data_IF_159458568871
#
_entry.id   IF_159458568871
#
_cell.length_a   1.000
_cell.length_b   1.000
_cell.length_c   1.000
_cell.angle_alpha   90.00
_cell.angle_beta   90.00
_cell.angle_gamma   90.00
#
_symmetry.space_group_name_H-M   'P 1'
#
loop_
_entity.id
_entity.type
_entity.pdbx_description
1 polymer ?
#
# COMPACT_ATOMS: atom_id res chain seq x y z
N UNK A 1 26.13 20.15 6.19
CA UNK A 1 24.65 19.84 6.17
C UNK A 1 25.49 18.47 5.07
N UNK A 2 25.96 17.14 5.87
CA UNK A 2 25.62 15.92 4.59
C UNK A 2 24.71 15.34 3.58
N UNK A 3 25.32 14.49 2.90
CA UNK A 3 23.87 14.49 1.91
C UNK A 3 22.99 13.86 2.38
N UNK A 4 23.09 12.62 3.47
CA UNK A 4 21.72 12.21 4.09
C UNK A 4 20.76 13.28 5.12
N UNK A 5 21.32 14.16 5.53
CA UNK A 5 21.04 15.13 6.52
C UNK A 5 19.90 16.18 5.40
N UNK A 6 20.93 16.71 4.08
CA UNK A 6 19.93 17.42 3.33
C UNK A 6 18.56 16.96 2.04
N UNK A 7 18.72 15.63 2.34
CA UNK A 7 17.29 14.82 1.73
C UNK A 7 16.50 14.60 3.32
N UNK A 8 16.79 14.25 4.68
CA UNK A 8 16.01 14.31 5.44
C UNK A 8 15.27 15.77 5.27
N UNK A 9 16.36 16.78 5.34
CA UNK A 9 15.52 17.69 5.59
C UNK A 9 14.33 18.17 4.12
N UNK A 10 14.88 18.41 3.17
CA UNK A 10 13.98 18.11 2.23
C UNK A 10 12.51 17.66 1.94
N UNK A 11 12.85 16.53 2.56
CA UNK A 11 11.63 15.70 2.77
C UNK A 11 10.52 16.10 3.87
N UNK A 12 11.23 16.78 5.40
CA UNK A 12 10.60 16.77 6.23
C UNK A 12 9.88 18.39 5.76
N UNK A 13 10.07 19.26 4.98
CA UNK A 13 10.13 20.44 5.07
C UNK A 13 9.25 20.52 3.58
N UNK A 14 9.21 19.40 2.72
CA UNK A 14 7.83 18.73 1.24
C UNK A 14 6.51 19.45 2.10
N UNK A 15 5.86 20.60 1.82
CA UNK A 15 4.27 20.25 2.02
C UNK A 15 3.59 19.91 0.46
N UNK A 16 2.48 19.50 0.20
CA UNK A 16 1.48 19.06 -0.66
C UNK A 16 1.78 20.13 -1.98
N UNK A 17 1.33 21.43 -1.20
CA UNK A 17 1.82 22.46 -2.43
C UNK A 17 3.10 22.84 -3.37
N UNK A 18 4.22 22.46 -2.63
CA UNK A 18 5.38 22.08 -3.31
C UNK A 18 5.08 21.13 -4.52
N UNK A 19 4.18 20.54 -4.51
CA UNK A 19 4.12 19.50 -5.36
C UNK A 19 3.59 19.77 -7.28
N UNK A 20 4.17 19.36 -8.05
CA UNK A 20 3.71 19.58 -9.65
C UNK A 20 2.70 18.77 -9.79
N UNK A 21 1.57 19.51 -10.79
CA UNK A 21 0.57 18.74 -10.87
C UNK A 21 0.63 17.34 -11.96
N UNK A 22 1.73 17.32 -12.40
CA UNK A 22 2.16 16.04 -12.76
C UNK A 22 2.60 15.32 -11.83
N UNK A 23 3.28 15.50 -10.30
CA UNK A 23 3.96 14.82 -9.84
C UNK A 23 2.41 13.91 -9.09
N UNK A 24 1.19 14.76 -8.85
CA UNK A 24 0.32 14.45 -8.05
C UNK A 24 -0.52 13.71 -9.06
N UNK A 25 -0.23 13.84 -9.96
CA UNK A 25 -1.08 13.03 -10.91
C UNK A 25 -0.45 11.16 -11.64
N UNK A 26 0.73 11.40 -11.39
CA UNK A 26 1.32 9.96 -11.44
C UNK A 26 1.52 9.20 -10.24
N UNK A 27 1.85 10.32 -9.12
CA UNK A 27 1.43 9.82 -7.65
C UNK A 27 -0.15 8.97 -7.42
N UNK A 28 -0.82 9.55 -7.81
CA UNK A 28 -2.18 8.54 -7.93
C UNK A 28 -2.57 7.45 -8.34
N UNK A 29 -1.85 7.95 -10.17
CA UNK A 29 -1.93 6.59 -10.71
C UNK A 29 -1.21 5.29 -10.31
N UNK A 30 0.00 5.87 -9.61
CA UNK A 30 0.66 4.39 -8.74
C UNK A 30 0.19 3.75 -7.74
N UNK A 31 -0.43 4.89 -6.96
CA UNK A 31 -1.43 4.19 -5.86
C UNK A 31 -2.20 3.53 -6.55
N UNK A 32 -3.37 4.06 -7.50
CA UNK A 32 -4.47 2.88 -8.28
C UNK A 32 -3.86 1.51 -8.67
N UNK A 33 -2.90 1.49 -9.50
CA UNK A 33 -1.90 0.72 -10.03
C UNK A 33 -1.55 -0.12 -8.93
N UNK A 34 -0.90 0.56 -7.81
CA UNK A 34 -0.68 -0.92 -7.06
C UNK A 34 -2.08 -1.18 -6.21
N UNK A 35 -2.50 -0.75 -6.33
CA UNK A 35 -4.36 -1.52 -5.26
C UNK A 35 -4.65 -2.11 -6.46
N UNK A 36 -4.75 -2.26 -7.45
CA UNK A 36 -5.43 -3.05 -8.71
C UNK A 36 -4.69 -4.58 -8.84
N UNK A 37 -2.84 -4.52 -8.76
CA UNK A 37 -2.07 -5.43 -9.03
C UNK A 37 -2.31 -6.15 -7.29
N UNK A 38 -2.17 -5.31 -6.25
CA UNK A 38 -2.67 -6.11 -5.09
C UNK A 38 -3.71 -7.41 -4.90
N UNK A 39 -4.45 -6.51 -5.82
CA UNK A 39 -6.27 -7.07 -5.23
C UNK A 39 -5.38 -8.37 -6.47
N UNK A 40 -5.09 -8.06 -7.83
CA UNK A 40 -5.03 -8.84 -8.90
C UNK A 40 -4.37 -10.23 -8.27
N UNK A 41 -3.48 -9.94 -7.47
CA UNK A 41 -2.17 -10.81 -6.93
C UNK A 41 -2.58 -11.60 -5.27
N UNK A 42 -3.72 -11.23 -4.95
CA UNK A 42 -4.51 -11.86 -3.92
C UNK A 42 -4.53 -13.21 -3.84
N UNK A 43 -4.50 -13.97 -5.04
CA UNK A 43 -4.68 -15.75 -5.55
C UNK A 43 -3.53 -16.30 -5.79
N UNK A 44 -2.31 -15.67 -5.22
CA UNK A 44 -0.93 -15.86 -5.89
C UNK A 44 -0.62 -16.76 -4.11
N UNK A 45 -0.28 -17.88 -4.62
CA UNK A 45 0.17 -18.48 -3.44
C UNK A 45 1.16 -17.94 -2.31
N UNK A 46 2.28 -17.28 -2.50
CA UNK A 46 2.85 -16.24 -1.97
C UNK A 46 2.28 -15.28 -1.10
N UNK A 47 0.72 -14.82 -1.82
CA UNK A 47 -0.16 -13.80 -0.88
C UNK A 47 -0.95 -14.99 0.12
N UNK A 48 -1.07 -16.08 -0.51
CA UNK A 48 -2.10 -17.02 0.87
C UNK A 48 -1.17 -17.30 1.99
N UNK A 49 0.50 -17.48 1.83
CA UNK A 49 1.11 -17.87 2.44
C UNK A 49 1.11 -16.61 3.87
N UNK A 50 1.97 -15.39 3.32
CA UNK A 50 1.99 -14.02 4.17
C UNK A 50 0.59 -14.17 4.66
N UNK A 51 -0.23 -13.98 3.98
CA UNK A 51 -2.23 -13.99 5.04
C UNK A 51 -2.28 -14.58 5.75
N UNK A 52 -2.08 -15.59 5.55
CA UNK A 52 -2.66 -16.78 6.57
C UNK A 52 -1.22 -17.18 7.51
N UNK A 53 0.09 -16.38 7.64
CA UNK A 53 1.17 -16.27 8.74
C UNK A 53 0.73 -15.15 9.41
N UNK A 54 0.08 -13.68 8.90
CA UNK A 54 -0.27 -12.23 9.37
C UNK A 54 -1.30 -12.67 10.89
N UNK A 55 -2.48 -13.84 9.98
CA UNK A 55 -3.48 -13.84 10.69
C UNK A 55 -3.25 -14.37 12.17
N UNK A 56 -2.30 -15.52 11.70
CA UNK A 56 -2.10 -16.20 13.18
C UNK A 56 -1.08 -15.55 14.23
N UNK A 57 -0.02 -14.53 13.54
CA UNK A 57 0.81 -14.44 14.29
C UNK A 57 0.79 -12.68 14.96
N UNK A 58 -0.24 -11.99 14.37
CA UNK A 58 -0.25 -10.13 14.94
C UNK A 58 -1.88 -9.85 15.45
N UNK A 59 -1.50 -8.94 16.29
CA UNK A 59 -2.59 -8.37 17.06
C UNK A 59 -3.62 -7.57 16.04
N UNK A 60 -4.87 -7.78 15.98
CA UNK A 60 -5.95 -6.35 15.24
C UNK A 60 -5.97 -5.91 15.89
N UNK A 61 -4.94 -4.63 15.37
CA UNK A 61 -5.01 -3.03 15.58
C UNK A 61 -5.46 -2.34 14.86
N UNK A 62 -5.93 -2.81 13.73
CA UNK A 62 -7.14 -1.87 12.19
C UNK A 62 -6.35 -1.71 11.34
N UNK A 63 -5.03 -2.27 11.27
CA UNK A 63 -4.73 -2.32 9.77
C UNK A 63 -5.23 -3.38 8.54
N UNK A 64 -5.75 -3.01 7.20
CA UNK A 64 -6.39 -3.73 6.51
C UNK A 64 -5.17 -4.29 5.87
N UNK A 65 -5.23 -5.95 5.28
CA UNK A 65 -4.87 -6.28 4.26
C UNK A 65 -5.72 -6.35 3.02
N UNK A 66 -5.20 -5.70 2.05
CA UNK A 66 -6.08 -5.74 0.70
C UNK A 66 -6.23 -6.59 0.15
N UNK A 67 -7.62 -7.06 -0.31
CA UNK A 67 -8.10 -7.77 -1.17
C UNK A 67 -8.67 -9.08 -0.04
N UNK A 68 -8.42 -8.69 1.05
CA UNK A 68 -9.38 -9.50 2.48
C UNK A 68 -9.74 -8.80 3.48
N UNK A 69 -10.44 -9.36 4.50
CA UNK A 69 -11.34 -9.18 6.15
C UNK A 69 -10.53 -8.91 7.01
N UNK A 70 -8.94 -9.68 6.65
CA UNK A 70 -8.39 -9.37 8.00
C UNK A 70 -7.82 -7.81 8.61
N UNK A 71 -7.49 -8.00 9.62
CA UNK A 71 -7.35 -6.32 10.16
C UNK A 71 -6.06 -7.30 10.67
N UNK A 72 -4.88 -6.21 11.26
CA UNK A 72 -3.70 -6.34 11.55
C UNK A 72 -2.64 -5.00 12.08
N UNK A 73 -1.41 -5.71 12.38
CA UNK A 73 -0.18 -4.15 12.67
C UNK A 73 -0.28 -3.72 11.48
N UNK A 74 -0.07 -2.38 11.63
CA UNK A 74 0.21 -1.36 10.77
C UNK A 74 1.54 -2.01 9.75
N UNK A 75 2.91 -2.60 10.60
CA UNK A 75 3.78 -3.07 10.01
C UNK A 75 3.55 -4.42 9.04
N UNK A 76 2.54 -4.91 9.28
CA UNK A 76 2.50 -6.40 9.17
C UNK A 76 1.53 -6.55 7.85
N UNK A 77 0.84 -5.59 8.06
CA UNK A 77 -0.38 -5.00 6.52
C UNK A 77 0.77 -4.22 5.77
N UNK A 78 1.55 -3.47 5.79
CA UNK A 78 2.24 -2.87 5.18
C UNK A 78 3.20 -4.27 4.38
N UNK A 79 3.76 -4.87 4.81
CA UNK A 79 4.44 -6.20 4.45
C UNK A 79 3.67 -7.06 3.94
N UNK A 80 2.53 -7.25 4.21
CA UNK A 80 1.42 -8.48 3.22
C UNK A 80 1.09 -7.62 1.85
N UNK A 81 0.59 -6.56 1.81
CA UNK A 81 0.19 -5.54 1.18
C UNK A 81 1.43 -5.34 -0.29
N UNK A 82 2.66 -5.07 0.54
CA UNK A 82 3.84 -5.29 -0.48
C UNK A 82 4.24 -6.45 -1.07
N UNK A 83 3.73 -7.47 -0.53
CA UNK A 83 4.19 -8.82 -1.04
C UNK A 83 2.84 -9.43 -2.13
N UNK A 84 1.55 -9.17 -1.43
CA UNK A 84 0.61 -9.11 -2.69
C UNK A 84 0.84 -8.08 -4.16
N UNK A 85 0.97 -7.22 -3.45
CA UNK A 85 1.66 -6.05 -4.72
C UNK A 85 2.93 -6.36 -6.01
N UNK A 86 3.85 -7.21 -4.70
CA UNK A 86 4.90 -8.05 -6.17
C UNK A 86 4.88 -9.40 -6.67
N UNK A 87 3.69 -9.66 -6.12
CA UNK A 87 2.95 -11.46 -6.39
C UNK A 87 3.09 -11.23 -7.95
N UNK A 88 2.34 -10.38 -8.53
CA UNK A 88 2.56 -10.09 -10.04
C UNK A 88 3.00 -9.87 -10.73
N UNK A 89 4.31 -9.16 -10.34
CA UNK A 89 5.47 -8.17 -11.12
C UNK A 89 4.46 -7.36 -11.95
N UNK A 90 3.57 -6.53 -11.84
CA UNK A 90 2.53 -5.57 -12.93
C UNK A 90 2.94 -4.49 -12.56
N UNK A 91 3.66 -3.86 -11.42
CA UNK A 91 3.97 -2.71 -10.94
C UNK A 91 4.58 -2.16 -12.08
N UNK A 92 4.11 -0.77 -11.93
CA UNK A 92 4.73 0.77 -12.83
C UNK A 92 6.04 0.81 -12.61
N UNK A 93 6.95 0.49 -13.48
CA UNK A 93 8.56 0.93 -13.32
C UNK A 93 8.54 2.38 -14.08
N UNK A 94 9.01 3.14 -13.34
CA UNK A 94 9.67 4.67 -13.71
C UNK A 94 11.51 3.72 -14.38
N UNK A 95 11.88 4.77 -15.11
CA UNK A 95 12.86 4.49 -15.91
C UNK A 95 14.20 4.95 -14.91
N UNK A 96 14.11 5.53 -14.13
CA UNK A 96 15.19 6.36 -13.05
C UNK A 96 15.31 5.08 -12.41
N UNK A 97 14.12 4.11 -11.57
CA UNK A 97 14.80 3.39 -10.36
C UNK A 97 14.39 1.66 -10.80
N UNK A 98 15.27 1.04 -10.75
CA UNK A 98 15.37 -0.26 -11.21
C UNK A 98 14.75 -1.38 -10.03
N UNK A 99 13.88 -0.11 -9.09
CA UNK A 99 13.38 -0.88 -7.41
C UNK A 99 12.15 -0.36 -7.45
N UNK A 100 10.89 -1.11 -6.86
CA UNK A 100 10.11 -1.01 -6.63
C UNK A 100 9.37 -0.22 -5.40
N UNK A 101 9.14 1.29 -5.71
CA UNK A 101 8.92 2.41 -4.64
C UNK A 101 7.89 2.25 -3.91
N UNK A 102 6.84 1.80 -4.33
CA UNK A 102 5.35 1.95 -4.16
C UNK A 102 5.02 1.01 -2.50
N UNK A 103 5.52 0.05 -2.47
CA UNK A 103 5.24 -1.32 -1.85
C UNK A 103 5.23 -0.88 -0.70
N UNK A 104 5.96 0.33 -0.20
CA UNK A 104 6.56 0.84 1.64
C UNK A 104 5.57 2.17 1.55
N UNK A 105 4.59 2.62 0.70
CA UNK A 105 4.07 4.10 1.06
C UNK A 105 2.30 3.14 1.49
N UNK A 106 1.98 2.84 2.77
CA UNK A 106 0.66 2.38 3.02
C UNK A 106 0.90 3.56 4.55
N UNK A 107 -0.25 4.29 4.50
CA UNK A 107 0.10 4.92 6.07
C UNK A 107 -0.72 3.95 6.50
N UNK A 108 -0.48 4.25 8.44
CA UNK A 108 -1.38 3.36 9.27
C UNK A 108 -2.67 4.48 9.21
N UNK A 109 -3.37 3.81 8.86
CA UNK A 109 -5.41 3.96 8.67
C UNK A 109 -6.07 3.44 10.28
N UNK A 110 -5.91 4.01 10.98
CA UNK A 110 -6.48 4.49 12.38
C UNK A 110 -8.04 4.66 11.45
N UNK A 111 -8.59 3.76 11.37
CA UNK A 111 -10.56 3.69 11.31
C UNK A 111 -11.10 2.99 11.61
N UNK A 112 -11.88 3.10 12.99
CA UNK A 112 -12.72 2.74 13.79
C UNK A 112 -13.66 1.96 12.61
N UNK A 113 -14.44 1.15 13.21
CA UNK A 113 -15.55 -0.03 12.32
C UNK A 113 -16.18 1.16 10.90
N UNK A 114 -16.42 0.64 9.69
CA UNK A 114 -17.37 0.55 8.80
C UNK A 114 -17.14 -0.44 8.21
N UNK A 115 -18.47 -1.67 8.32
CA UNK A 115 -18.68 -2.97 7.29
C UNK A 115 -18.51 -2.29 6.13
N UNK A 116 -18.13 -2.34 5.50
CA UNK A 116 -18.76 -2.48 3.27
C UNK A 116 -19.67 -3.36 3.36
N UNK A 117 -21.11 -3.06 3.26
CA UNK A 117 -21.69 -3.68 2.80
C UNK A 117 -22.02 -3.01 1.17
N UNK A 118 -22.30 -4.07 0.46
CA UNK A 118 -22.63 -3.99 -0.48
C UNK A 118 -24.20 -3.22 -0.77
N UNK A 119 -24.60 -2.57 -1.55
CA UNK A 119 -26.01 -1.51 -1.63
C UNK A 119 -26.22 -2.45 -2.65
N UNK A 120 -27.24 -3.30 -2.22
CA UNK A 120 -28.15 -4.01 -2.98
C UNK A 120 -29.45 -2.78 -3.67
N UNK A 121 -29.29 -2.50 -5.09
CA UNK A 121 -30.60 -2.12 -5.63
C UNK A 121 -31.75 -3.03 -6.17
N UNK A 122 -32.93 -2.62 -5.61
CA UNK A 122 -34.08 -3.38 -6.62
C UNK A 122 -34.85 -4.40 -5.91
N UNK A 123 -36.31 -4.47 -6.45
CA UNK A 123 -37.10 -3.31 -7.06
C UNK A 123 -37.92 -2.28 -6.26
#
# INVERSE_FOLDING_TARGET
MNATERIAHAIAETHFDHLSEEAITQSKRAMLDTIGVTLAGHQEEASQIITTWVQQNSPNTGAAILGTPILTSPALAALANGTLGHALDLMTSPPTCKGIPVSRFYPPSSRSHRRWAPAGRRP
#
